data_IF_225477192110
#
_entry.id   IF_225477192110
#
_cell.length_a   1.000
_cell.length_b   1.000
_cell.length_c   1.000
_cell.angle_alpha   90.00
_cell.angle_beta   90.00
_cell.angle_gamma   90.00
#
_symmetry.space_group_name_H-M   'P 1'
#
loop_
_entity.id
_entity.type
_entity.pdbx_description
1 polymer ?
#
# COMPACT_ATOMS: atom_id res chain seq x y z
N UNK A 1 -17.05 -21.35 14.46
CA UNK A 1 -17.30 -21.22 13.21
C UNK A 1 -17.34 -19.89 12.84
N UNK A 2 -16.15 -19.45 12.30
CA UNK A 2 -16.37 -17.96 12.10
C UNK A 2 -17.47 -18.11 10.81
N UNK A 3 -18.33 -16.95 10.66
CA UNK A 3 -19.00 -16.47 9.78
C UNK A 3 -17.88 -15.98 8.80
N UNK A 4 -18.08 -16.96 6.73
CA UNK A 4 -17.46 -16.01 5.75
C UNK A 4 -17.84 -14.57 6.31
N UNK A 5 -16.57 -13.61 6.16
CA UNK A 5 -16.60 -12.23 5.57
C UNK A 5 -17.60 -11.97 3.99
N UNK A 6 -18.59 -12.04 4.55
CA UNK A 6 -19.67 -12.27 3.11
C UNK A 6 -19.09 -10.90 1.74
N UNK A 7 -18.24 -9.84 2.06
CA UNK A 7 -17.69 -9.32 1.20
C UNK A 7 -15.92 -8.73 1.92
N UNK A 8 -15.30 -9.78 1.47
CA UNK A 8 -14.01 -9.32 1.37
C UNK A 8 -13.00 -8.66 0.04
N UNK A 9 -11.97 -8.94 -0.28
CA UNK A 9 -11.58 -8.37 -1.53
C UNK A 9 -12.13 -9.04 -2.63
N UNK A 10 -12.98 -7.84 -4.11
CA UNK A 10 -13.13 -8.47 -4.94
C UNK A 10 -12.54 -8.45 -5.88
N UNK A 11 -11.70 -9.41 -6.75
CA UNK A 11 -10.82 -9.01 -8.00
C UNK A 11 -11.71 -8.56 -9.26
N UNK A 12 -12.79 -8.84 -9.17
CA UNK A 12 -14.15 -8.50 -10.01
C UNK A 12 -15.21 -7.29 -10.25
N UNK A 13 -14.68 -6.43 -8.96
CA UNK A 13 -14.70 -5.29 -8.58
C UNK A 13 -15.42 -4.27 -9.09
N UNK A 14 -14.57 -4.04 -10.32
CA UNK A 14 -14.37 -3.06 -11.37
C UNK A 14 -14.99 -3.51 -12.48
N UNK A 15 -16.00 -4.76 -12.38
CA UNK A 15 -16.12 -5.08 -13.79
C UNK A 15 -15.01 -5.09 -14.82
N UNK A 16 -13.83 -5.37 -14.50
CA UNK A 16 -12.77 -5.48 -15.14
C UNK A 16 -11.81 -6.00 -14.10
N UNK A 17 -11.17 -7.28 -14.25
CA UNK A 17 -10.71 -8.05 -13.22
C UNK A 17 -9.15 -7.26 -12.68
N UNK A 18 -9.11 -6.84 -11.43
CA UNK A 18 -7.75 -6.22 -10.86
C UNK A 18 -7.70 -7.00 -9.78
N UNK A 19 -6.50 -8.18 -9.87
CA UNK A 19 -6.96 -9.37 -8.84
C UNK A 19 -5.77 -9.21 -7.19
N UNK A 20 -5.57 -9.74 -6.47
CA UNK A 20 -4.59 -9.58 -5.41
C UNK A 20 -3.29 -10.09 -6.23
N UNK A 21 -1.95 -9.53 -5.71
CA UNK A 21 -0.70 -10.06 -6.54
C UNK A 21 -0.50 -11.13 -5.97
N UNK A 22 -0.23 -12.05 -6.74
CA UNK A 22 0.50 -13.35 -6.58
C UNK A 22 1.96 -13.46 -6.03
N UNK A 23 2.57 -14.48 -4.84
CA UNK A 23 4.07 -14.31 -4.88
C UNK A 23 4.58 -15.53 -5.48
N UNK A 24 6.09 -16.06 -5.49
CA UNK A 24 6.60 -17.16 -5.78
C UNK A 24 5.78 -18.27 -4.83
N UNK A 25 6.40 -19.30 -5.63
CA UNK A 25 5.73 -20.81 -4.45
C UNK A 25 6.22 -20.77 -2.98
N UNK A 26 7.49 -20.31 -3.02
CA UNK A 26 8.20 -20.47 -1.75
C UNK A 26 7.83 -19.55 -1.13
N UNK A 27 7.24 -18.69 -1.18
CA UNK A 27 6.91 -17.30 -0.20
C UNK A 27 5.88 -17.73 0.81
N UNK A 28 5.82 -17.41 2.14
CA UNK A 28 4.69 -18.41 2.68
C UNK A 28 3.37 -17.24 3.41
N UNK A 29 2.61 -16.84 2.30
CA UNK A 29 1.57 -15.62 2.38
C UNK A 29 0.61 -16.22 3.11
N UNK A 30 0.25 -16.02 3.92
CA UNK A 30 -1.21 -16.11 4.76
C UNK A 30 -2.26 -15.06 4.34
N UNK A 31 -3.27 -15.55 3.73
CA UNK A 31 -4.15 -14.47 3.14
C UNK A 31 -4.98 -14.58 4.42
N UNK A 32 -5.74 -13.45 4.55
CA UNK A 32 -6.51 -12.66 6.22
C UNK A 32 -7.58 -11.96 5.37
N UNK A 33 -8.63 -12.45 4.98
CA UNK A 33 -9.81 -11.89 4.37
C UNK A 33 -10.79 -11.00 6.35
N UNK A 34 -10.69 -9.55 5.33
CA UNK A 34 -11.89 -8.89 6.12
C UNK A 34 -12.86 -7.99 5.39
N UNK A 35 -13.52 -7.37 6.01
CA UNK A 35 -14.70 -6.77 5.22
C UNK A 35 -14.33 -5.47 4.35
N UNK A 36 -13.88 -5.76 3.02
CA UNK A 36 -14.04 -4.71 1.48
C UNK A 36 -12.53 -4.76 1.45
N UNK A 37 -11.89 -5.81 2.24
CA UNK A 37 -10.23 -6.13 2.26
C UNK A 37 -9.49 -7.50 2.33
N UNK A 38 -8.49 -7.64 2.03
CA UNK A 38 -7.48 -8.73 1.87
C UNK A 38 -5.99 -8.37 2.16
N UNK A 39 -5.37 -8.80 3.67
CA UNK A 39 -3.99 -8.87 3.75
C UNK A 39 -3.27 -10.29 3.34
N UNK A 40 -2.26 -9.96 2.56
CA UNK A 40 -1.23 -11.11 2.49
C UNK A 40 0.22 -10.80 3.42
N UNK A 41 -0.17 -11.71 4.23
CA UNK A 41 0.66 -11.77 5.67
C UNK A 41 2.11 -12.45 5.16
N UNK A 42 3.01 -12.19 5.72
CA UNK A 42 4.47 -12.80 5.74
C UNK A 42 4.60 -13.19 7.18
N UNK A 43 4.63 -14.65 7.59
CA UNK A 43 4.33 -14.73 9.07
C UNK A 43 5.49 -14.36 9.24
N UNK A 44 7.03 -15.16 8.65
CA UNK A 44 8.71 -14.72 8.62
C UNK A 44 8.64 -13.46 9.18
N UNK A 45 8.13 -12.27 8.37
CA UNK A 45 8.63 -11.08 8.62
C UNK A 45 7.24 -10.35 9.30
N UNK A 46 6.25 -11.30 9.65
CA UNK A 46 5.11 -10.38 10.66
C UNK A 46 4.47 -9.21 9.93
N UNK A 47 4.71 -9.02 9.32
CA UNK A 47 3.93 -7.72 8.07
C UNK A 47 3.58 -8.18 6.69
N UNK A 48 2.54 -7.63 6.66
CA UNK A 48 1.68 -7.70 5.09
C UNK A 48 2.92 -7.17 3.73
N UNK A 49 3.14 -8.29 3.17
CA UNK A 49 3.67 -8.32 1.85
C UNK A 49 2.79 -7.02 0.96
N UNK A 50 1.76 -7.34 0.67
CA UNK A 50 0.51 -6.34 0.45
C UNK A 50 -0.89 -6.95 1.12
N UNK A 51 -1.45 -6.01 0.65
CA UNK A 51 -2.96 -5.64 1.03
C UNK A 51 -3.66 -5.59 -0.30
N UNK A 52 -5.03 -5.46 -0.25
CA UNK A 52 -6.09 -5.22 -1.42
C UNK A 52 -7.09 -4.40 -1.07
N UNK A 53 -7.86 -3.41 -0.92
CA UNK A 53 -9.11 -2.87 -0.58
C UNK A 53 -9.62 -2.73 -2.00
N UNK A 54 -11.14 -3.29 -1.86
CA UNK A 54 -11.97 -2.36 -2.64
C UNK A 54 -13.31 -0.90 -1.84
N UNK A 55 -13.35 0.28 -3.11
CA UNK A 55 -13.79 0.94 -2.57
C UNK A 55 -14.69 1.35 -3.13
N UNK A 56 -15.56 1.59 -2.63
CA UNK A 56 -16.95 1.64 -3.60
C UNK A 56 -17.30 3.59 -2.84
N UNK A 57 -16.91 4.48 -4.07
CA UNK A 57 -16.99 5.59 -3.60
C UNK A 57 -18.66 6.62 -3.90
N UNK A 58 -19.56 5.73 -4.26
CA UNK A 58 -20.99 6.29 -4.02
C UNK A 58 -21.21 5.86 -2.50
N UNK A 59 -21.10 4.40 -1.96
CA UNK A 59 -21.10 4.03 -0.89
C UNK A 59 -20.49 4.62 0.62
N UNK A 60 -19.54 5.40 0.20
CA UNK A 60 -18.70 6.03 1.27
C UNK A 60 -19.27 6.81 2.37
N UNK A 61 -19.54 6.00 3.77
CA UNK A 61 -19.43 6.55 5.00
C UNK A 61 -18.54 6.77 5.65
N UNK A 62 -19.24 8.54 6.05
CA UNK A 62 -17.84 8.80 7.34
C UNK A 62 -18.48 8.35 9.01
N UNK A 63 -17.41 7.23 9.54
CA UNK A 63 -17.79 6.73 10.39
C UNK A 63 -16.74 7.70 11.26
N UNK A 64 -16.78 7.48 12.79
CA UNK A 64 -15.57 8.35 13.75
C UNK A 64 -14.66 6.92 13.99
N UNK A 65 -13.60 7.88 14.25
CA UNK A 65 -12.31 7.14 14.49
C UNK A 65 -12.12 6.29 15.81
N UNK A 66 -12.01 5.20 15.68
CA UNK A 66 -11.52 3.86 16.82
C UNK A 66 -9.56 4.55 16.82
N UNK A 67 -9.18 3.65 17.75
CA UNK A 67 -7.63 3.80 17.72
C UNK A 67 -8.07 1.91 18.53
N UNK A 68 -8.56 0.82 18.20
CA UNK A 68 -8.99 -0.50 18.57
C UNK A 68 -8.04 -1.40 18.45
N UNK A 69 -6.54 -1.34 18.33
CA UNK A 69 -5.71 -2.31 17.72
C UNK A 69 -5.88 -3.51 18.38
N UNK A 70 -6.06 -4.24 17.20
CA UNK A 70 -5.55 -5.41 17.90
C UNK A 70 -5.39 -7.09 17.36
N UNK A 71 -4.53 -7.97 17.89
CA UNK A 71 -3.87 -9.28 17.18
C UNK A 71 -5.23 -9.85 16.35
N UNK A 72 -5.06 -10.63 15.18
CA UNK A 72 -5.88 -11.25 14.87
C UNK A 72 -5.57 -12.81 15.35
N UNK A 73 -6.43 -13.37 15.88
CA UNK A 73 -7.11 -14.89 16.65
C UNK A 73 -6.73 -15.63 15.63
N UNK A 74 -6.34 -15.21 13.87
CA UNK A 74 -6.16 -16.29 13.02
C UNK A 74 -4.71 -16.80 12.99
N UNK A 75 -4.02 -15.95 13.94
CA UNK A 75 -2.57 -15.80 13.09
C UNK A 75 -1.95 -15.80 14.62
N UNK A 76 -0.65 -16.78 14.85
CA UNK A 76 -0.20 -16.83 16.23
C UNK A 76 0.53 -14.87 16.55
N UNK A 77 0.72 -15.22 17.70
CA UNK A 77 1.16 -13.84 18.41
C UNK A 77 2.50 -13.23 17.61
N UNK A 78 3.20 -14.69 17.41
CA UNK A 78 4.44 -14.49 16.86
C UNK A 78 4.71 -14.54 15.78
N UNK A 79 3.97 -14.61 14.70
CA UNK A 79 3.95 -14.26 13.51
C UNK A 79 3.01 -12.63 13.02
N UNK A 80 3.01 -12.00 13.87
CA UNK A 80 2.44 -10.58 13.64
C UNK A 80 3.21 -9.46 14.06
N UNK A 81 3.05 -8.31 13.94
CA UNK A 81 3.89 -7.43 14.43
C UNK A 81 3.17 -6.96 15.36
N UNK A 82 3.37 -6.90 16.45
CA UNK A 82 1.71 -6.77 17.75
C UNK A 82 2.20 -5.48 18.63
N UNK A 83 1.74 -5.09 19.28
CA UNK A 83 1.82 -3.56 20.22
C UNK A 83 3.01 -3.63 20.64
N UNK A 84 3.86 -4.67 21.02
CA UNK A 84 5.10 -4.40 21.98
C UNK A 84 6.42 -4.03 20.56
N UNK A 85 6.06 -4.23 19.67
CA UNK A 85 7.34 -3.27 18.22
C UNK A 85 6.71 -1.50 18.65
N UNK A 86 6.01 -1.30 18.35
CA UNK A 86 5.46 0.36 18.74
C UNK A 86 5.09 0.64 19.95
N UNK A 87 5.71 -0.11 20.94
CA UNK A 87 5.41 0.40 22.65
C UNK A 87 6.57 1.37 22.39
N UNK A 88 6.45 2.97 22.72
CA UNK A 88 7.60 3.80 23.56
C UNK A 88 8.54 4.16 22.45
N UNK A 89 8.32 4.01 21.01
CA UNK A 89 9.37 4.91 19.81
C UNK A 89 8.64 5.66 19.14
N UNK A 90 9.58 5.83 17.98
CA UNK A 90 8.82 6.94 17.29
C UNK A 90 8.11 6.44 16.10
N UNK A 91 7.54 4.65 16.18
CA UNK A 91 7.17 4.15 15.14
C UNK A 91 5.68 4.39 14.99
N UNK A 92 5.00 5.05 14.05
CA UNK A 92 3.51 5.08 14.25
C UNK A 92 3.15 3.43 13.54
N UNK A 93 1.77 2.81 14.00
CA UNK A 93 0.74 1.45 13.59
C UNK A 93 0.53 2.17 11.96
N UNK A 94 1.22 2.32 11.38
CA UNK A 94 0.84 2.90 9.99
C UNK A 94 -0.39 1.87 9.19
N UNK A 95 -1.43 2.57 8.66
CA UNK A 95 -2.45 1.65 7.78
C UNK A 95 -1.95 1.17 6.80
N UNK A 96 -1.63 -0.35 6.35
CA UNK A 96 -1.40 -0.52 4.63
C UNK A 96 -3.08 0.09 4.10
N UNK A 97 -3.96 -0.88 4.49
CA UNK A 97 -5.29 -0.40 3.74
C UNK A 97 -6.15 0.59 4.99
N UNK A 98 -6.42 1.94 4.25
CA UNK A 98 -6.38 3.12 5.10
C UNK A 98 -7.77 2.92 5.25
N UNK A 99 -7.90 3.01 6.98
CA UNK A 99 -9.42 3.28 7.68
C UNK A 99 -10.97 3.80 6.78
N UNK A 100 -10.44 4.49 6.49
CA UNK A 100 -11.84 5.07 5.64
C UNK A 100 -12.22 4.73 4.15
N UNK A 101 -10.81 3.79 3.26
CA UNK A 101 -11.13 3.07 2.36
C UNK A 101 -12.34 2.28 1.84
N UNK A 102 -12.23 0.78 2.95
CA UNK A 102 -13.30 0.05 2.91
C UNK A 102 -14.79 0.70 3.95
N UNK A 103 -14.76 1.45 4.18
CA UNK A 103 -16.03 2.11 4.90
C UNK A 103 -16.65 2.46 4.17
N UNK A 104 -17.89 1.84 3.42
CA UNK A 104 -18.68 1.69 2.38
C UNK A 104 -19.89 0.96 2.80
N UNK A 105 -21.34 1.11 1.68
CA UNK A 105 -22.41 0.18 1.79
C UNK A 105 -23.20 0.48 3.68
N UNK A 106 -23.97 -0.58 3.81
CA UNK A 106 -24.77 -0.60 4.93
C UNK A 106 -24.22 -0.18 6.11
N UNK A 107 -25.01 0.31 7.33
CA UNK A 107 -23.92 1.02 8.49
C UNK A 107 -23.09 0.28 8.86
N UNK A 108 -23.77 -1.39 9.47
CA UNK A 108 -23.18 -2.53 10.14
C UNK A 108 -22.41 -2.80 9.26
N UNK A 109 -21.80 -3.62 7.83
CA UNK A 109 -21.16 -3.29 7.26
C UNK A 109 -19.67 -2.21 7.47
N UNK A 110 -20.57 -1.26 7.16
CA UNK A 110 -19.01 -0.40 7.00
C UNK A 110 -18.42 0.00 8.75
N UNK A 111 -19.62 -0.23 9.47
CA UNK A 111 -18.74 -0.22 11.10
C UNK A 111 -17.92 -1.32 11.36
N UNK A 112 -18.45 -3.12 10.74
CA UNK A 112 -16.99 -3.59 10.77
C UNK A 112 -15.74 -3.60 10.19
N UNK A 113 -15.93 -2.85 8.83
CA UNK A 113 -14.50 -2.77 8.31
C UNK A 113 -13.60 -1.40 9.02
N UNK A 114 -14.96 -0.59 9.32
CA UNK A 114 -13.42 0.48 9.90
C UNK A 114 -13.23 -0.15 11.18
N UNK A 115 -13.95 -1.42 11.61
CA UNK A 115 -13.02 -1.62 12.88
C UNK A 115 -11.83 -2.83 12.50
N UNK A 116 -12.41 -3.68 11.35
CA UNK A 116 -11.35 -4.48 10.86
C UNK A 116 -10.10 -3.88 10.52
N UNK A 117 -9.81 -2.74 9.93
CA UNK A 117 -8.47 -2.12 9.33
C UNK A 117 -7.77 -1.72 10.82
N UNK A 118 -7.95 -2.03 11.51
CA UNK A 118 -6.97 -1.96 13.18
C UNK A 118 -6.34 -3.56 13.82
N UNK A 119 -6.80 -4.22 12.44
CA UNK A 119 -6.39 -5.78 12.83
C UNK A 119 -4.32 -5.63 12.77
N UNK A 120 -3.37 -5.72 13.54
CA UNK A 120 -2.34 -5.71 13.29
C UNK A 120 -1.55 -5.90 12.15
N UNK A 121 -2.06 -7.38 11.32
CA UNK A 121 -1.95 -7.71 10.17
C UNK A 121 -1.89 -6.39 9.37
N UNK A 122 -2.90 -5.52 9.38
CA UNK A 122 -3.11 -4.31 8.50
C UNK A 122 -2.23 -3.50 8.21
N UNK A 123 -1.13 -3.13 9.61
CA UNK A 123 -0.14 -2.52 10.35
C UNK A 123 1.35 -2.41 9.36
N UNK A 124 1.93 -1.56 9.70
CA UNK A 124 3.26 -1.63 9.23
C UNK A 124 3.74 -0.60 9.98
N UNK A 125 4.82 -0.54 10.84
CA UNK A 125 6.43 -0.24 11.30
C UNK A 125 6.23 0.81 10.27
N UNK A 126 6.04 2.55 10.27
CA UNK A 126 6.35 3.73 9.88
C UNK A 126 6.70 4.94 10.33
N UNK A 127 7.92 5.18 10.59
CA UNK A 127 8.36 6.75 11.14
C UNK A 127 7.49 7.96 11.62
N UNK A 128 6.97 8.06 12.51
CA UNK A 128 5.80 9.26 12.84
C UNK A 128 6.11 10.16 11.70
N UNK A 129 7.18 10.58 11.30
CA UNK A 129 6.90 11.87 10.57
C UNK A 129 6.69 11.75 9.21
N UNK A 130 7.12 10.14 8.57
CA UNK A 130 6.72 9.80 7.65
C UNK A 130 4.97 9.46 7.22
N UNK A 131 4.33 8.54 8.49
CA UNK A 131 3.34 8.46 8.59
C UNK A 131 1.69 9.70 8.78
N UNK A 132 2.21 10.33 9.33
CA UNK A 132 1.85 11.99 9.90
C UNK A 132 2.05 13.09 8.49
N UNK A 133 2.85 12.85 7.63
CA UNK A 133 3.30 13.88 6.46
C UNK A 133 1.98 13.75 5.37
N UNK A 134 1.57 15.15 5.39
CA UNK A 134 0.30 15.39 4.26
C UNK A 134 0.92 15.05 2.96
N UNK A 135 2.30 15.42 2.77
CA UNK A 135 2.68 16.16 1.69
C UNK A 135 2.79 14.87 0.66
N UNK A 136 2.77 13.57 1.03
CA UNK A 136 3.21 12.46 -0.15
C UNK A 136 2.68 11.58 0.34
N UNK A 137 1.74 10.79 1.10
CA UNK A 137 1.17 9.60 1.71
C UNK A 137 -0.14 9.89 1.43
N UNK A 138 -0.66 10.51 2.84
CA UNK A 138 -1.80 10.69 3.18
C UNK A 138 -3.10 11.75 1.87
N UNK A 139 -2.03 13.07 0.86
CA UNK A 139 -2.27 13.77 0.35
C UNK A 139 -3.19 12.82 -1.39
N UNK A 140 -2.21 11.89 -1.68
CA UNK A 140 -2.52 10.59 -2.69
C UNK A 140 -3.79 9.48 -1.86
N UNK A 141 -3.34 9.70 -0.90
CA UNK A 141 -4.90 8.53 -0.05
C UNK A 141 -6.18 9.76 -0.38
N UNK A 142 -5.66 10.78 -0.20
CA UNK A 142 -7.29 11.72 0.43
C UNK A 142 -7.57 12.31 -1.29
N UNK A 143 -6.61 12.30 -2.45
CA UNK A 143 -6.87 12.57 -3.82
C UNK A 143 -7.70 11.40 -4.45
N UNK A 144 -6.97 10.33 -4.17
CA UNK A 144 -8.06 9.09 -4.34
C UNK A 144 -9.22 8.65 -4.18
N UNK A 145 -9.53 9.04 -2.93
CA UNK A 145 -10.80 8.79 -2.10
C UNK A 145 -11.58 10.12 -2.47
N UNK A 146 -10.87 11.39 -2.34
CA UNK A 146 -11.81 12.40 -2.47
C UNK A 146 -12.69 12.38 -4.22
N UNK A 147 -12.12 12.49 -5.17
CA UNK A 147 -11.89 11.95 -6.39
C UNK A 147 -13.11 10.71 -6.64
N UNK A 148 -12.77 9.26 -5.78
CA UNK A 148 -13.77 8.52 -6.23
C UNK A 148 -14.65 8.98 -5.50
N UNK A 149 -15.03 9.81 -4.47
CA UNK A 149 -16.24 10.04 -4.05
C UNK A 149 -17.30 11.23 -5.10
N UNK A 150 -15.90 12.23 -5.12
CA UNK A 150 -16.90 12.84 -5.70
C UNK A 150 -17.68 12.74 -7.63
N UNK A 151 -16.99 11.52 -8.28
CA UNK A 151 -17.16 10.77 -9.41
C UNK A 151 -17.89 9.76 -9.19
N UNK A 152 -18.31 9.23 -8.06
CA UNK A 152 -19.26 7.99 -7.27
C UNK A 152 -17.73 6.85 -8.10
N UNK A 153 -16.32 6.91 -8.37
CA UNK A 153 -16.03 6.07 -8.93
C UNK A 153 -15.34 4.35 -7.99
N UNK A 154 -15.57 3.73 -8.15
CA UNK A 154 -15.31 2.49 -8.05
C UNK A 154 -13.23 2.58 -8.15
N UNK A 155 -12.82 2.09 -7.00
CA UNK A 155 -10.87 2.21 -7.04
C UNK A 155 -11.11 0.33 -6.45
N UNK A 156 -9.82 -0.07 -7.20
CA UNK A 156 -9.22 -1.13 -6.69
C UNK A 156 -7.90 -0.72 -6.15
N UNK A 157 -7.47 -0.57 -4.74
CA UNK A 157 -6.13 -0.13 -4.38
C UNK A 157 -5.08 -1.74 -3.11
N UNK A 158 -4.36 -1.57 -3.85
CA UNK A 158 -3.18 -2.54 -3.65
C UNK A 158 -2.30 -1.49 -2.87
N UNK A 159 -1.59 -2.24 -1.74
CA UNK A 159 -0.70 -1.28 -1.03
C UNK A 159 -0.02 -2.46 0.17
N UNK A 160 1.65 -2.25 0.19
CA UNK A 160 2.07 -3.18 0.88
C UNK A 160 3.52 -2.21 0.83
N UNK A 161 4.21 -3.47 1.89
CA UNK A 161 6.03 -3.34 2.18
C UNK A 161 6.69 -3.72 1.31
N UNK A 162 8.08 -3.19 0.77
CA UNK A 162 8.74 -3.82 0.41
C UNK A 162 9.38 -4.60 1.19
N UNK A 163 9.45 -6.13 1.31
CA UNK A 163 10.03 -6.97 2.47
C UNK A 163 11.83 -7.37 2.11
N UNK A 164 12.60 -6.60 2.83
CA UNK A 164 13.93 -7.00 1.92
C UNK A 164 14.47 -7.38 2.86
N UNK A 165 15.48 -8.46 2.78
CA UNK A 165 16.31 -8.48 3.43
C UNK A 165 17.42 -8.30 4.49
N UNK A 166 17.44 -6.90 3.82
CA UNK A 166 18.71 -5.91 4.63
C UNK A 166 17.90 -4.74 5.36
N UNK A 167 16.48 -5.05 5.84
CA UNK A 167 15.83 -4.35 6.13
C UNK A 167 16.79 -4.31 8.01
N UNK A 168 16.44 -3.05 8.82
CA UNK A 168 16.99 -3.02 9.85
C UNK A 168 16.04 -3.90 10.85
N UNK A 169 16.48 -5.08 11.53
CA UNK A 169 15.92 -5.46 12.87
C UNK A 169 15.71 -4.79 14.04
N UNK A 170 14.35 -4.56 14.21
CA UNK A 170 14.12 -3.86 15.59
C UNK A 170 13.14 -4.96 16.18
N UNK A 171 13.47 -5.25 17.42
CA UNK A 171 12.31 -6.04 18.09
C UNK A 171 12.28 -7.40 17.85
N UNK A 172 13.43 -7.75 17.12
CA UNK A 172 13.11 -9.12 16.53
C UNK A 172 12.10 -8.97 14.64
N UNK A 173 11.55 -7.67 14.48
CA UNK A 173 11.28 -7.38 13.36
C UNK A 173 12.17 -6.48 12.09
N UNK A 174 12.05 -6.90 10.96
CA UNK A 174 12.68 -6.22 9.87
C UNK A 174 11.64 -5.11 9.55
N UNK A 175 12.11 -3.65 9.80
CA UNK A 175 11.92 -2.79 9.18
C UNK A 175 11.46 -1.80 8.03
N UNK A 176 10.69 -2.11 7.03
CA UNK A 176 10.60 -2.17 6.05
C UNK A 176 11.01 -0.48 5.58
N UNK A 177 12.28 -0.20 4.58
CA UNK A 177 12.36 1.12 4.23
C UNK A 177 11.34 1.41 2.93
N UNK A 178 11.16 0.17 2.47
CA UNK A 178 10.36 1.19 1.03
C UNK A 178 8.85 0.30 1.34
N UNK A 179 7.68 1.52 1.14
CA UNK A 179 6.35 0.55 0.82
C UNK A 179 5.81 1.10 -0.80
N UNK A 180 4.68 0.67 -1.05
CA UNK A 180 4.45 0.64 -2.78
C UNK A 180 2.65 0.86 -2.45
N UNK A 181 2.27 1.66 -3.11
CA UNK A 181 0.88 1.85 -3.53
C UNK A 181 0.28 0.93 -5.50
N UNK A 182 -0.53 0.73 -5.38
CA UNK A 182 -0.87 0.49 -6.59
C UNK A 182 -2.52 0.84 -6.87
N UNK A 183 -2.90 1.87 -7.28
CA UNK A 183 -4.61 2.48 -7.61
C UNK A 183 -4.95 1.95 -9.13
N UNK A 184 -6.39 1.04 -8.85
CA UNK A 184 -6.66 0.81 -10.45
C UNK A 184 -8.20 0.80 -10.71
N UNK A 185 -9.04 1.48 -11.75
CA UNK A 185 -10.13 1.55 -12.17
C UNK A 185 -10.56 1.09 -13.26
N UNK A 186 -12.10 1.10 -13.37
CA UNK A 186 -12.58 0.93 -14.76
C UNK A 186 -12.68 2.17 -15.48
N UNK A 187 -11.79 2.36 -16.89
CA UNK A 187 -12.16 3.61 -17.74
C UNK A 187 -12.55 3.36 -18.39
N UNK A 188 -13.75 3.93 -18.72
CA UNK A 188 -14.85 4.20 -19.77
C UNK A 188 -14.64 5.21 -21.04
N UNK A 189 -13.86 5.01 -22.11
CA UNK A 189 -13.40 6.20 -22.87
C UNK A 189 -14.76 6.93 -23.55
N UNK A 190 -14.55 8.13 -23.48
CA UNK A 190 -16.30 8.83 -23.55
C UNK A 190 -16.46 8.80 -25.26
N UNK A 191 -15.46 9.05 -25.88
CA UNK A 191 -16.05 8.55 -27.26
C UNK A 191 -15.76 7.47 -27.86
N UNK A 192 -15.67 6.43 -26.97
CA UNK A 192 -15.96 4.92 -27.57
C UNK A 192 -17.23 4.16 -28.09
N UNK A 193 -16.50 3.82 -29.32
CA UNK A 193 -18.00 2.80 -29.94
C UNK A 193 -19.08 2.63 -28.83
N UNK A 194 -20.27 2.11 -28.76
CA UNK A 194 -21.32 1.78 -27.93
C UNK A 194 -20.54 -0.02 -28.10
N UNK A 195 -20.24 -0.07 -27.18
CA UNK A 195 -19.98 -1.90 -27.38
C UNK A 195 -18.26 -2.48 -26.73
N UNK A 196 -17.73 -1.04 -26.60
CA UNK A 196 -16.05 -0.93 -26.65
C UNK A 196 -15.51 -1.35 -25.02
N UNK A 197 -16.26 -1.82 -24.12
CA UNK A 197 -16.79 -2.25 -23.07
C UNK A 197 -15.48 -1.09 -22.22
N UNK A 198 -15.55 -1.25 -20.74
CA UNK A 198 -14.34 -1.07 -19.92
C UNK A 198 -13.44 -1.25 -19.92
N UNK A 199 -12.37 -0.40 -19.63
CA UNK A 199 -10.72 -1.01 -19.83
C UNK A 199 -10.29 -0.48 -18.80
N UNK A 200 -9.54 -1.41 -18.18
CA UNK A 200 -8.83 -1.78 -16.25
C UNK A 200 -7.28 -0.33 -16.93
N UNK A 201 -6.96 0.14 -15.74
CA UNK A 201 -6.33 1.80 -15.78
C UNK A 201 -5.58 1.60 -14.49
N UNK A 202 -4.40 1.56 -14.49
CA UNK A 202 -3.53 2.06 -13.08
C UNK A 202 -2.27 2.61 -12.77
N UNK A 203 -2.27 2.97 -11.36
CA UNK A 203 -0.91 3.75 -11.36
C UNK A 203 -0.15 3.36 -10.37
N UNK A 204 1.05 3.42 -10.06
CA UNK A 204 1.69 3.17 -9.17
C UNK A 204 2.22 3.77 -8.73
N UNK A 205 3.05 3.90 -7.07
CA UNK A 205 3.55 4.57 -6.13
C UNK A 205 4.58 4.31 -5.28
N UNK A 206 5.74 4.25 -4.99
CA UNK A 206 7.00 3.93 -4.37
C UNK A 206 7.19 4.89 -2.95
N UNK A 207 7.23 4.96 -2.17
CA UNK A 207 7.57 5.76 -1.23
C UNK A 207 8.91 5.26 -0.35
N UNK A 208 9.53 5.74 0.12
CA UNK A 208 10.77 5.62 1.03
C UNK A 208 10.88 6.63 2.19
N UNK A 209 11.16 5.27 3.63
CA UNK A 209 11.14 6.07 4.99
C UNK A 209 12.41 6.11 5.23
N UNK A 210 13.57 5.51 4.46
CA UNK A 210 14.70 5.64 4.85
C UNK A 210 15.09 6.59 5.54
N UNK A 211 15.19 7.86 4.95
CA UNK A 211 15.95 8.83 6.34
C UNK A 211 15.49 9.32 7.03
N UNK A 212 14.06 8.92 7.87
CA UNK A 212 13.65 8.78 8.95
C UNK A 212 13.90 7.83 10.06
N UNK A 213 14.04 6.53 9.14
CA UNK A 213 14.73 5.79 9.82
C UNK A 213 16.33 5.72 10.40
N UNK A 214 17.02 6.58 9.35
CA UNK A 214 18.21 6.78 10.45
C UNK A 214 18.08 8.05 11.15
N UNK A 215 16.87 9.14 11.29
CA UNK A 215 16.92 10.07 12.38
C UNK A 215 16.29 9.27 13.72
N UNK A 216 15.70 8.38 13.63
CA UNK A 216 15.18 7.62 14.65
C UNK A 216 15.55 6.63 15.10
N UNK A 217 17.18 6.70 15.94
CA UNK A 217 17.87 5.81 16.38
C UNK A 217 18.17 4.46 16.13
N UNK A 218 18.25 3.87 15.24
CA UNK A 218 18.49 2.67 14.79
C UNK A 218 20.18 3.14 15.02
N UNK A 219 20.73 4.02 15.31
CA UNK A 219 22.21 4.26 15.13
C UNK A 219 22.89 2.85 15.15
N UNK A 220 22.47 2.04 16.34
CA UNK A 220 23.82 1.05 16.50
C UNK A 220 23.39 -0.05 15.38
N UNK A 221 22.03 -0.28 14.53
CA UNK A 221 22.11 -1.37 13.32
C UNK A 221 22.34 -0.67 12.06
N UNK A 222 22.27 0.63 12.01
CA UNK A 222 22.91 1.51 11.18
C UNK A 222 24.27 1.96 11.21
N UNK A 223 24.86 2.08 12.14
CA UNK A 223 26.28 2.20 12.54
C UNK A 223 27.40 0.85 11.78
N UNK A 224 26.82 -0.30 11.71
CA UNK A 224 27.20 -1.36 11.11
C UNK A 224 27.01 -0.98 10.00
N UNK A 225 25.97 -0.29 9.03
CA UNK A 225 25.86 -0.06 7.57
C UNK A 225 26.66 1.20 7.05
N UNK A 226 26.82 1.85 7.49
CA UNK A 226 27.40 3.19 7.61
C UNK A 226 29.07 2.99 7.48
N UNK A 227 29.54 1.75 8.14
CA UNK A 227 31.17 1.96 8.41
C UNK A 227 31.03 0.80 7.00
N UNK A 228 29.84 0.47 5.89
CA UNK A 228 30.93 -0.61 4.61
C UNK A 228 30.80 1.06 3.82
N UNK A 229 30.79 1.95 3.64
CA UNK A 229 31.67 3.40 3.39
C UNK A 229 30.17 3.99 2.29
N UNK A 230 28.91 4.14 1.93
CA UNK A 230 27.86 4.52 1.39
C UNK A 230 28.01 5.83 1.67
N UNK A 231 27.94 6.62 1.35
CA UNK A 231 27.93 8.21 1.02
C UNK A 231 26.16 8.75 1.25
N UNK A 232 25.56 9.22 2.46
CA UNK A 232 24.21 9.63 1.92
C UNK A 232 23.91 11.15 1.42
N UNK A 233 23.80 11.31 0.22
CA UNK A 233 22.73 12.66 0.51
C UNK A 233 21.77 13.24 -0.67
N UNK A 234 20.68 13.47 -0.14
CA UNK A 234 20.62 14.59 -0.41
C UNK A 234 18.64 14.61 -0.10
N UNK A 235 17.94 15.82 0.46
CA UNK A 235 16.74 16.27 0.96
C UNK A 235 15.32 15.98 0.16
N UNK A 236 14.32 16.20 0.48
CA UNK A 236 12.98 15.51 0.89
C UNK A 236 12.43 15.26 -0.54
N UNK A 237 12.57 14.54 -1.32
CA UNK A 237 11.67 13.60 -2.12
C UNK A 237 11.26 11.88 -2.11
N UNK A 238 10.34 11.68 -0.88
CA UNK A 238 10.01 10.26 -1.10
C UNK A 238 8.95 9.77 -1.36
N UNK A 239 8.24 9.93 -2.45
CA UNK A 239 7.31 9.40 -2.96
C UNK A 239 7.76 9.90 -4.61
N UNK A 240 7.38 8.65 -4.95
CA UNK A 240 7.40 8.59 -6.52
C UNK A 240 6.29 7.79 -7.67
N UNK A 241 5.80 8.23 -8.38
CA UNK A 241 5.29 7.90 -9.17
C UNK A 241 5.98 6.57 -10.40
N UNK A 242 5.75 5.80 -10.01
CA UNK A 242 6.72 4.63 -10.64
C UNK A 242 5.87 3.94 -12.03
N UNK A 243 6.53 3.07 -12.37
CA UNK A 243 5.82 2.00 -13.67
C UNK A 243 5.41 0.87 -12.67
N UNK A 244 4.02 0.30 -12.95
CA UNK A 244 3.57 -0.53 -12.08
C UNK A 244 4.57 -1.57 -12.08
N UNK A 245 5.34 -2.40 -13.31
CA UNK A 245 6.32 -3.31 -13.24
C UNK A 245 7.46 -2.83 -12.55
N UNK A 246 7.83 -1.77 -12.17
CA UNK A 246 8.82 -1.27 -11.40
C UNK A 246 8.58 -1.90 -9.83
N UNK A 247 7.37 -2.24 -9.35
CA UNK A 247 6.85 -2.56 -8.44
C UNK A 247 7.11 -4.25 -8.23
N UNK A 248 6.51 -4.59 -8.98
CA UNK A 248 6.57 -6.05 -9.58
C UNK A 248 8.63 -6.34 -9.22
N UNK A 249 9.07 -6.09 -9.86
CA UNK A 249 10.37 -6.30 -9.37
C UNK A 249 11.13 -5.71 -8.39
N UNK A 250 10.60 -5.10 -7.49
CA UNK A 250 10.85 -4.39 -5.82
C UNK A 250 10.34 -5.70 -4.82
N UNK A 251 9.28 -6.51 -5.09
CA UNK A 251 8.63 -6.67 -4.00
C UNK A 251 8.66 -8.61 -4.87
N UNK A 252 9.06 -8.69 -5.91
CA UNK A 252 8.79 -9.83 -6.46
C UNK A 252 7.49 -10.51 -5.83
N UNK A 253 6.61 -9.46 -6.33
CA UNK A 253 5.39 -9.56 -6.60
C UNK A 253 4.34 -9.68 -8.09
N UNK A 254 3.93 -10.60 -8.58
CA UNK A 254 3.29 -10.86 -9.95
C UNK A 254 1.63 -10.15 -9.71
N UNK A 255 2.00 -8.24 -10.31
CA UNK A 255 1.02 -7.43 -10.20
C UNK A 255 -0.49 -7.62 -11.16
N UNK A 256 0.30 -9.04 -12.37
CA UNK A 256 -0.71 -9.58 -13.30
C UNK A 256 -1.71 -8.45 -14.07
N UNK A 257 -2.79 -8.16 -14.62
CA UNK A 257 -3.03 -7.46 -15.34
C UNK A 257 -3.01 -5.85 -15.49
N UNK A 258 -2.49 -5.27 -13.88
CA UNK A 258 -2.15 -4.34 -13.75
C UNK A 258 -0.90 -3.63 -14.53
N UNK A 259 -0.05 -4.13 -14.93
CA UNK A 259 1.25 -3.96 -15.08
C UNK A 259 0.63 -3.31 -16.46
N UNK A 260 0.19 -3.90 -17.55
CA UNK A 260 -0.58 -3.46 -18.78
C UNK A 260 -1.35 -2.40 -18.75
N UNK A 261 -2.27 -2.20 -17.76
CA UNK A 261 -2.86 -1.08 -17.83
C UNK A 261 -2.31 -0.02 -17.36
N UNK A 262 -0.96 0.05 -16.97
CA UNK A 262 0.09 1.37 -16.46
C UNK A 262 -0.04 2.17 -17.56
N UNK A 263 -1.02 3.52 -16.40
CA UNK A 263 -1.17 4.93 -17.44
C UNK A 263 0.32 5.62 -17.63
N UNK A 264 1.74 5.39 -16.68
CA UNK A 264 2.80 5.77 -16.60
C UNK A 264 3.70 5.45 -18.05
N UNK A 265 3.32 4.17 -18.07
CA UNK A 265 4.17 3.63 -19.46
C UNK A 265 3.67 3.96 -20.79
N UNK A 266 2.31 4.44 -20.95
CA UNK A 266 1.85 5.57 -21.78
C UNK A 266 2.66 6.88 -22.28
N UNK A 267 3.62 7.33 -21.39
CA UNK A 267 4.41 8.30 -21.54
C UNK A 267 5.68 8.15 -21.39
N UNK A 268 6.44 8.02 -22.55
CA UNK A 268 7.72 8.24 -22.90
C UNK A 268 8.63 7.33 -23.46
N UNK A 269 9.52 7.50 -24.89
CA UNK A 269 10.21 7.17 -25.22
C UNK A 269 11.10 8.41 -25.16
N UNK A 270 12.46 8.91 -23.91
CA UNK A 270 13.22 9.36 -24.14
C UNK A 270 14.86 8.95 -23.42
N UNK A 271 15.58 8.80 -24.21
CA UNK A 271 17.22 8.28 -23.69
C UNK A 271 17.64 10.24 -23.02
N UNK A 272 18.46 9.72 -21.90
CA UNK A 272 20.21 10.43 -21.96
C UNK A 272 20.84 10.26 -20.36
N UNK A 273 21.58 9.41 -19.87
CA UNK A 273 22.40 10.04 -19.07
C UNK A 273 22.28 8.95 -18.05
N UNK A 274 23.88 8.67 -17.11
CA UNK A 274 23.70 7.71 -16.53
C UNK A 274 23.11 7.68 -15.29
N UNK A 275 22.43 6.27 -14.62
CA UNK A 275 22.29 5.94 -13.42
C UNK A 275 21.12 7.21 -12.67
N UNK A 276 20.31 7.25 -13.24
CA UNK A 276 18.90 7.57 -12.59
C UNK A 276 18.18 6.14 -12.81
N UNK A 277 17.37 5.17 -12.07
CA UNK A 277 16.27 4.68 -12.43
C UNK A 277 15.13 5.21 -13.43
N UNK A 278 15.60 4.92 -14.85
CA UNK A 278 14.76 5.64 -15.63
C UNK A 278 12.89 5.46 -16.06
N UNK A 279 12.57 6.91 -15.65
CA UNK A 279 10.71 6.49 -15.34
C UNK A 279 10.24 6.71 -14.48
N UNK A 280 11.16 7.03 -13.12
CA UNK A 280 10.41 7.45 -11.71
C UNK A 280 10.15 9.08 -11.88
N UNK A 281 9.09 9.57 -11.64
CA UNK A 281 8.68 10.50 -11.65
C UNK A 281 8.61 11.23 -10.25
N UNK A 282 9.59 12.20 -9.19
CA UNK A 282 9.03 12.66 -7.76
C UNK A 282 7.89 13.61 -7.98
N UNK A 283 7.17 13.28 -6.78
CA UNK A 283 5.81 13.76 -7.19
C UNK A 283 6.08 14.67 -4.89
N UNK A 284 5.60 15.86 -5.48
CA UNK A 284 5.64 17.53 -4.50
C UNK A 284 3.80 16.96 -3.88
N UNK A 285 3.20 16.62 -5.00
CA UNK A 285 1.65 16.85 -4.66
C UNK A 285 0.76 15.91 -5.68
N UNK A 286 0.01 15.78 -5.55
CA UNK A 286 -0.66 14.94 -5.93
C UNK A 286 -1.54 15.49 -7.69
N UNK A 287 -0.95 16.90 -7.96
CA UNK A 287 -1.01 17.37 -9.27
C UNK A 287 0.29 16.98 -10.02
N UNK A 288 1.25 16.51 -9.77
CA UNK A 288 2.37 15.91 -10.31
C UNK A 288 2.07 14.76 -11.14
N UNK A 289 1.09 13.90 -10.64
CA UNK A 289 0.36 12.42 -11.35
C UNK A 289 0.18 12.80 -12.53
N UNK A 290 0.83 11.81 -13.34
CA UNK A 290 0.61 11.45 -14.86
C UNK A 290 -0.60 10.36 -14.86
N UNK A 291 -1.36 10.46 -16.29
CA UNK A 291 -2.68 9.52 -15.89
C UNK A 291 -2.18 9.67 -17.43
#
# INVERSE_FOLDING_TARGET
MTEPHEHAFDPDFLDVRAPLPTAPADAPLRELTYTHFTVLLDPRRRLAAATGVNIDGAGLLDLGRGDDWHLDPRVDADEQAGPELYARNDLDRGHLVRRRDPVWGPVSVAGRANADTFAYPNAAPQAARFNQSKELWNGLEDYLLEHARAHRLRLTVLTGTVLDAADPVYRGVGIPRLFWKVAAWADVPGDADPGSGARLASTAYVLDQTPQLDEIDLRAATAQALAAGDVPPLGPFRTFQVPVRDVEALTRLDLGPLVAADRLAAVSPQDDGPVRRVGWVPLASAQDIRL
#
